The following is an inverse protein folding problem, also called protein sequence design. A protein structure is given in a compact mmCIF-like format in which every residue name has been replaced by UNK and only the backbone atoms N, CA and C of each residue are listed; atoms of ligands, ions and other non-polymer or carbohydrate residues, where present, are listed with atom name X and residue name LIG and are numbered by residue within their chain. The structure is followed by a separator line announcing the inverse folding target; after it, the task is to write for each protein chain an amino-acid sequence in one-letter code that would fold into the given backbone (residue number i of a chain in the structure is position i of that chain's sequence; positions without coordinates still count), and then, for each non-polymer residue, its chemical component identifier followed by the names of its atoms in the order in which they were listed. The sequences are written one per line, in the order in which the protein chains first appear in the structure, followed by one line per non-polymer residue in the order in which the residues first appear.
data_IF_104743992152
#
_entry.id   IF_104743992152
#
_cell.length_a   1.000
_cell.length_b   1.000
_cell.length_c   1.000
_cell.angle_alpha   90.00
_cell.angle_beta   90.00
_cell.angle_gamma   90.00
#
_symmetry.space_group_name_H-M   'P 1'
#
loop_
_entity.id
_entity.type
_entity.pdbx_description
1 polymer ?
#
# COMPACT_ATOMS: atom_id res chain seq x y z
N UNK A 1 -19.54 47.03 32.68
CA UNK A 1 -19.34 45.75 31.88
C UNK A 1 -19.58 44.53 32.27
N UNK A 2 -20.32 44.11 30.88
CA UNK A 2 -21.51 43.09 30.89
C UNK A 2 -20.43 41.61 30.70
N UNK A 3 -20.77 40.92 32.16
CA UNK A 3 -19.86 39.65 31.61
C UNK A 3 -20.08 38.79 30.65
N UNK A 4 -19.28 38.12 29.97
CA UNK A 4 -19.24 36.76 29.08
C UNK A 4 -20.32 35.61 29.68
N UNK A 5 -21.29 35.15 28.71
CA UNK A 5 -21.42 34.03 29.37
C UNK A 5 -20.62 32.99 28.84
N UNK A 6 -20.25 31.84 30.36
CA UNK A 6 -19.80 31.07 30.30
C UNK A 6 -20.56 30.09 29.40
N UNK A 7 -20.01 29.34 28.16
CA UNK A 7 -20.61 28.15 27.51
C UNK A 7 -19.96 27.20 28.36
N UNK A 8 -20.97 25.69 28.40
CA UNK A 8 -20.52 25.08 29.38
C UNK A 8 -21.01 23.66 27.81
N UNK A 9 -20.41 22.51 28.75
CA UNK A 9 -20.01 21.39 27.50
C UNK A 9 -21.18 19.83 27.96
N UNK A 10 -22.17 19.99 27.01
CA UNK A 10 -22.76 18.69 27.57
C UNK A 10 -22.25 17.81 27.26
N UNK A 11 -21.96 17.14 28.01
CA UNK A 11 -20.50 15.83 28.41
C UNK A 11 -21.73 14.66 27.53
N UNK A 12 -22.93 14.37 28.41
CA UNK A 12 -24.14 13.32 28.47
C UNK A 12 -24.47 13.11 27.19
N UNK A 13 -24.58 14.79 26.56
CA UNK A 13 -24.96 14.62 24.34
C UNK A 13 -23.75 14.19 23.93
N UNK A 14 -22.38 14.39 23.95
CA UNK A 14 -21.83 14.59 23.33
C UNK A 14 -21.10 13.19 22.97
N UNK A 15 -20.83 12.08 24.15
CA UNK A 15 -20.90 10.81 24.22
C UNK A 15 -21.89 10.07 23.26
N UNK A 16 -22.97 10.38 23.95
CA UNK A 16 -24.11 9.99 22.60
C UNK A 16 -23.91 9.72 21.41
N UNK A 17 -23.48 11.19 20.75
CA UNK A 17 -23.44 11.95 19.48
C UNK A 17 -22.06 11.22 19.06
N UNK A 18 -21.08 11.06 19.63
CA UNK A 18 -19.72 10.56 19.08
C UNK A 18 -20.45 9.05 18.34
N UNK A 19 -21.25 8.32 19.60
CA UNK A 19 -21.76 6.54 19.51
C UNK A 19 -22.66 6.60 18.47
N UNK A 20 -23.53 7.56 18.20
CA UNK A 20 -24.29 7.71 16.88
C UNK A 20 -23.55 8.13 15.94
N UNK A 21 -22.88 8.37 15.47
CA UNK A 21 -21.68 9.30 14.76
C UNK A 21 -21.03 8.10 14.14
N UNK A 22 -20.14 7.57 14.74
CA UNK A 22 -19.73 6.00 14.87
C UNK A 22 -20.40 5.24 14.00
N UNK A 23 -21.95 4.50 14.44
CA UNK A 23 -22.24 3.70 14.18
C UNK A 23 -22.78 4.27 12.34
N UNK A 24 -23.02 5.36 12.40
CA UNK A 24 -23.44 5.80 10.97
C UNK A 24 -22.43 6.02 10.03
N UNK A 25 -21.18 6.20 10.39
CA UNK A 25 -20.22 5.93 9.55
C UNK A 25 -19.60 4.41 9.22
N UNK A 26 -19.70 3.61 10.11
CA UNK A 26 -19.85 1.96 9.90
C UNK A 26 -20.46 1.51 9.24
N UNK A 27 -22.26 1.87 8.79
CA UNK A 27 -23.32 1.55 8.12
C UNK A 27 -23.08 1.87 6.65
N UNK A 28 -22.41 3.88 7.09
CA UNK A 28 -22.23 4.51 5.23
C UNK A 28 -20.92 3.09 4.86
N UNK A 29 -19.76 2.62 5.39
CA UNK A 29 -19.23 1.82 5.04
C UNK A 29 -19.56 0.27 4.47
N UNK A 30 -20.12 -0.15 5.97
CA UNK A 30 -20.99 -1.46 4.88
C UNK A 30 -21.83 -1.57 3.78
N UNK A 31 -22.33 -0.55 3.43
CA UNK A 31 -23.35 -0.17 2.23
C UNK A 31 -22.33 0.21 1.48
N UNK A 32 -21.49 0.39 1.45
CA UNK A 32 -20.12 0.75 0.22
C UNK A 32 -19.88 -0.16 -0.22
N UNK A 33 -19.11 -1.04 0.57
CA UNK A 33 -18.12 -2.04 0.85
C UNK A 33 -18.83 -3.73 1.16
N UNK A 34 -19.58 -3.55 1.24
CA UNK A 34 -20.07 -4.92 1.83
C UNK A 34 -19.99 -5.13 3.44
N UNK A 35 -20.56 -6.14 3.77
CA UNK A 35 -20.37 -7.22 5.04
C UNK A 35 -19.51 -7.84 4.93
N UNK A 36 -17.89 -7.45 4.69
CA UNK A 36 -16.63 -8.06 4.37
C UNK A 36 -15.96 -8.60 5.93
N UNK A 37 -16.56 -8.24 6.70
CA UNK A 37 -15.92 -7.78 8.30
C UNK A 37 -16.15 -9.35 9.23
N UNK A 38 -17.12 -10.55 8.58
CA UNK A 38 -17.22 -11.56 10.06
C UNK A 38 -16.50 -13.08 9.50
N UNK A 39 -15.83 -12.60 8.57
CA UNK A 39 -14.63 -14.20 8.55
C UNK A 39 -13.22 -13.29 8.25
N UNK A 40 -12.30 -13.73 9.04
CA UNK A 40 -10.98 -13.33 8.83
C UNK A 40 -10.71 -12.09 9.38
N UNK A 41 -10.16 -12.25 10.59
CA UNK A 41 -8.83 -11.97 10.78
C UNK A 41 -7.85 -10.43 10.88
N UNK A 42 -7.62 -9.59 11.20
CA UNK A 42 -7.23 -8.52 10.78
C UNK A 42 -5.76 -8.28 9.65
N UNK A 43 -6.20 -8.50 8.45
CA UNK A 43 -5.39 -7.86 7.58
C UNK A 43 -5.34 -6.74 7.37
N UNK A 44 -4.29 -5.93 8.26
CA UNK A 44 -3.57 -4.41 8.73
C UNK A 44 -3.94 -4.32 6.87
N UNK A 45 -4.82 -3.43 6.44
CA UNK A 45 -4.95 -2.77 5.42
C UNK A 45 -3.60 -1.64 5.49
N UNK A 46 -2.61 -2.55 4.72
CA UNK A 46 -1.18 -1.30 4.59
C UNK A 46 -1.98 -1.37 3.46
N UNK A 47 -2.41 -0.08 3.31
CA UNK A 47 -2.85 0.79 1.85
C UNK A 47 -1.50 1.34 1.35
N UNK A 48 -0.43 0.93 0.99
CA UNK A 48 0.81 0.65 0.72
C UNK A 48 -0.18 0.24 -0.84
N UNK A 49 -0.29 1.83 -1.53
CA UNK A 49 -0.44 1.52 -2.74
C UNK A 49 1.36 1.42 -3.45
N UNK A 50 1.96 0.05 -2.93
CA UNK A 50 2.79 -0.58 -3.69
C UNK A 50 2.95 -0.41 -5.26
N UNK A 51 3.53 0.76 -5.81
CA UNK A 51 2.96 1.59 -6.85
C UNK A 51 4.34 0.86 -7.51
N UNK A 52 4.25 -0.45 -8.12
CA UNK A 52 5.18 -1.41 -8.62
C UNK A 52 5.83 -0.57 -9.35
N UNK A 53 6.85 0.12 -9.26
CA UNK A 53 7.99 0.87 -10.33
C UNK A 53 8.85 -0.10 -11.00
N UNK A 54 8.69 0.54 -12.01
CA UNK A 54 9.72 -0.48 -12.85
C UNK A 54 11.31 -0.47 -12.30
N UNK A 55 11.84 -1.97 -12.15
CA UNK A 55 13.07 -2.20 -11.50
C UNK A 55 13.74 -1.43 -12.21
N UNK A 56 13.90 -1.05 -13.04
CA UNK A 56 15.30 0.24 -13.93
C UNK A 56 14.69 1.70 -13.30
N UNK A 57 14.20 2.01 -12.94
CA UNK A 57 13.78 3.21 -12.40
C UNK A 57 14.12 3.16 -10.56
N UNK A 58 13.37 2.39 -10.22
CA UNK A 58 13.93 1.72 -9.00
C UNK A 58 15.52 1.59 -8.75
N UNK A 59 16.02 1.06 -9.21
CA UNK A 59 17.62 1.14 -9.28
C UNK A 59 18.19 2.50 -9.44
N UNK A 60 17.85 3.36 -10.17
CA UNK A 60 18.36 5.03 -10.99
C UNK A 60 17.76 5.58 -9.27
N UNK A 61 16.42 5.50 -8.58
CA UNK A 61 16.03 5.71 -7.45
C UNK A 61 17.33 6.08 -6.21
N UNK A 62 17.30 4.76 -6.04
CA UNK A 62 18.50 3.99 -5.28
C UNK A 62 19.71 4.45 -5.17
N UNK A 63 20.71 4.84 -6.57
CA UNK A 63 21.44 5.53 -6.57
C UNK A 63 21.58 6.93 -6.33
N UNK A 64 20.52 7.39 -6.47
CA UNK A 64 20.51 9.27 -6.51
C UNK A 64 20.35 9.57 -5.23
N UNK A 65 19.53 8.21 -4.39
CA UNK A 65 19.82 8.38 -2.77
C UNK A 65 20.84 8.19 -2.21
N UNK A 66 21.83 7.66 -2.79
CA UNK A 66 22.92 6.95 -2.00
C UNK A 66 23.71 8.27 -2.23
N UNK A 67 23.87 9.30 -3.82
CA UNK A 67 24.82 10.19 -3.87
C UNK A 67 24.09 11.63 -2.57
N UNK A 68 22.76 11.81 -2.60
CA UNK A 68 22.07 12.76 -1.97
C UNK A 68 22.75 12.48 -0.46
N UNK A 69 22.75 11.19 0.31
CA UNK A 69 22.98 10.66 1.92
C UNK A 69 24.80 11.40 1.57
N UNK A 70 25.21 10.62 0.90
CA UNK A 70 26.94 11.19 1.01
C UNK A 70 27.35 12.82 0.49
N UNK A 71 26.14 13.43 0.21
CA UNK A 71 26.61 14.49 -0.57
C UNK A 71 28.03 14.88 -1.62
N UNK A 72 27.58 14.15 -2.39
CA UNK A 72 28.64 13.66 -3.30
C UNK A 72 27.89 15.05 -4.18
N UNK A 73 29.53 16.11 -4.67
CA UNK A 73 29.81 17.05 -5.44
C UNK A 73 28.58 17.42 -6.88
N UNK A 74 28.40 16.19 -7.51
CA UNK A 74 28.03 15.61 -8.49
C UNK A 74 26.48 16.00 -8.45
N UNK A 75 25.79 16.10 -7.27
CA UNK A 75 24.51 16.57 -7.10
C UNK A 75 24.21 17.96 -7.60
N UNK A 76 25.24 19.08 -7.70
CA UNK A 76 24.82 20.13 -7.97
C UNK A 76 25.34 20.79 -9.42
N UNK A 77 25.68 19.20 -10.26
CA UNK A 77 25.98 19.90 -11.54
C UNK A 77 25.21 19.86 -12.10
N UNK A 78 24.93 20.76 -13.24
CA UNK A 78 23.98 21.13 -14.19
C UNK A 78 23.75 20.21 -15.31
N UNK A 79 25.36 19.43 -15.70
CA UNK A 79 25.52 18.28 -16.53
C UNK A 79 24.90 16.94 -15.88
N UNK A 80 24.55 16.79 -14.91
CA UNK A 80 24.17 14.92 -14.24
C UNK A 80 22.67 14.98 -14.15
N UNK A 81 23.23 13.52 -15.27
CA UNK A 81 21.80 12.52 -15.49
C UNK A 81 21.54 11.63 -14.32
N UNK A 82 19.95 11.75 -13.61
CA UNK A 82 19.78 10.46 -12.64
C UNK A 82 18.72 9.83 -12.89
N UNK A 83 18.25 9.55 -13.96
CA UNK A 83 17.02 8.88 -14.43
C UNK A 83 17.03 9.08 -15.87
N UNK A 84 17.24 7.79 -16.39
CA UNK A 84 16.97 7.35 -18.05
C UNK A 84 15.61 8.29 -18.45
N UNK A 85 15.55 8.98 -19.30
CA UNK A 85 14.55 9.84 -20.22
C UNK A 85 14.16 8.56 -21.16
N UNK A 86 13.16 7.29 -20.70
CA UNK A 86 12.87 6.44 -21.67
C UNK A 86 12.61 5.27 -20.84
N UNK A 87 11.62 4.41 -21.14
CA UNK A 87 11.43 3.28 -21.01
C UNK A 87 12.95 2.70 -21.98
N UNK A 88 14.02 2.05 -20.67
CA UNK A 88 15.16 1.38 -21.31
C UNK A 88 14.90 0.05 -21.66
N UNK A 89 14.74 0.25 -22.76
CA UNK A 89 14.73 -1.00 -24.01
C UNK A 89 16.53 -1.46 -24.05
N UNK A 90 17.19 -1.92 -22.60
CA UNK A 90 18.34 -2.56 -22.86
C UNK A 90 18.02 -4.16 -22.44
N UNK A 91 18.10 -4.19 -23.45
CA UNK A 91 18.77 -5.43 -24.31
C UNK A 91 19.38 -6.16 -23.33
N UNK A 92 19.27 -6.62 -22.14
CA UNK A 92 20.23 -7.37 -21.45
C UNK A 92 19.34 -9.03 -21.19
N UNK A 93 19.57 -9.62 -22.18
CA UNK A 93 18.98 -10.93 -22.19
C UNK A 93 19.81 -11.82 -21.23
N UNK A 94 19.16 -12.06 -19.87
CA UNK A 94 18.87 -13.04 -19.21
C UNK A 94 18.66 -14.25 -19.57
N UNK A 95 19.54 -14.89 -20.80
CA UNK A 95 19.10 -16.33 -20.66
C UNK A 95 19.40 -17.28 -20.09
N UNK A 96 18.33 -17.70 -18.87
CA UNK A 96 18.05 -18.72 -18.29
C UNK A 96 16.87 -19.21 -18.65
N UNK A 97 16.78 -20.23 -19.71
CA UNK A 97 15.76 -21.27 -19.39
C UNK A 97 15.64 -22.42 -18.89
N UNK A 98 14.68 -21.86 -17.47
CA UNK A 98 13.79 -22.25 -16.61
C UNK A 98 12.69 -21.88 -17.07
N UNK A 99 12.02 -23.56 -17.73
CA UNK A 99 10.97 -23.91 -18.26
C UNK A 99 9.87 -22.73 -16.98
N UNK A 100 8.57 -22.07 -17.41
CA UNK A 100 8.07 -21.16 -17.09
C UNK A 100 6.49 -22.74 -16.28
N UNK A 101 7.36 -22.36 -15.15
CA UNK A 101 5.86 -23.67 -14.15
C UNK A 101 5.25 -22.36 -14.49
N UNK A 102 3.82 -23.13 -14.32
CA UNK A 102 2.03 -22.13 -14.07
C UNK A 102 2.39 -22.02 -12.76
N UNK A 103 2.05 -20.48 -12.62
CA UNK A 103 2.11 -19.93 -11.36
C UNK A 103 0.79 -20.69 -10.72
N UNK A 104 0.98 -21.29 -9.66
CA UNK A 104 0.02 -21.84 -8.71
C UNK A 104 -0.65 -20.81 -7.99
N UNK A 105 -2.20 -20.88 -8.16
CA UNK A 105 -2.31 -20.39 -7.48
C UNK A 105 -2.90 -20.82 -5.45
N UNK A 106 -3.53 -20.28 -4.72
CA UNK A 106 -3.98 -20.78 -3.65
C UNK A 106 -5.01 -22.33 -3.82
N UNK A 107 -6.07 -22.04 -4.44
CA UNK A 107 -7.24 -22.78 -5.00
C UNK A 107 -6.66 -23.91 -5.38
N UNK A 108 -5.27 -23.84 -6.65
CA UNK A 108 -4.51 -25.21 -6.83
C UNK A 108 -3.87 -25.99 -6.08
N UNK A 109 -3.72 -25.12 -5.19
CA UNK A 109 -2.46 -25.87 -3.45
C UNK A 109 -3.58 -26.88 -2.97
N UNK A 110 -5.03 -26.67 -2.69
CA UNK A 110 -6.16 -26.88 -1.85
C UNK A 110 -6.65 -28.06 -2.61
N UNK A 111 -6.82 -28.16 -4.29
CA UNK A 111 -7.32 -29.16 -4.60
C UNK A 111 -6.18 -30.22 -5.24
N UNK A 112 -4.38 -29.86 -5.25
CA UNK A 112 -3.75 -30.82 -4.84
C UNK A 112 -3.77 -31.56 -3.57
N UNK A 113 -3.63 -30.88 -2.45
CA UNK A 113 -3.70 -31.71 -1.02
C UNK A 113 -4.97 -32.30 -0.96
N UNK A 114 -6.42 -31.90 -1.18
CA UNK A 114 -7.71 -32.94 -1.63
C UNK A 114 -7.05 -34.36 -2.03
N UNK A 115 -6.12 -33.84 -3.40
CA UNK A 115 -6.23 -35.16 -4.57
C UNK A 115 -5.03 -36.04 -4.13
N UNK A 116 -3.78 -35.46 -3.44
CA UNK A 116 -2.66 -36.40 -3.22
C UNK A 116 -3.04 -36.54 -1.84
N UNK A 117 -4.11 -36.41 -0.62
CA UNK A 117 -4.05 -36.83 0.42
C UNK A 117 -5.99 -37.21 0.42
N UNK A 118 -6.17 -38.23 -0.22
CA UNK A 118 -7.35 -38.71 -0.49
C UNK A 118 -7.88 -38.69 0.81
N UNK A 119 -9.07 -37.90 1.48
CA UNK A 119 -9.48 -37.36 2.52
C UNK A 119 -8.94 -37.50 3.94
#
# INVERSE_FOLDING_TARGET
MAGRPELKINSGFAQKYDKYRQKEELQRLKDKYGDQADDSESESSSDDSEVELDPAVERDFYRTLSLLKKKDPKIYQEDATFYSEGPAISDEKASTSKKAVKPMFLKDYERKVILEKEG
#
